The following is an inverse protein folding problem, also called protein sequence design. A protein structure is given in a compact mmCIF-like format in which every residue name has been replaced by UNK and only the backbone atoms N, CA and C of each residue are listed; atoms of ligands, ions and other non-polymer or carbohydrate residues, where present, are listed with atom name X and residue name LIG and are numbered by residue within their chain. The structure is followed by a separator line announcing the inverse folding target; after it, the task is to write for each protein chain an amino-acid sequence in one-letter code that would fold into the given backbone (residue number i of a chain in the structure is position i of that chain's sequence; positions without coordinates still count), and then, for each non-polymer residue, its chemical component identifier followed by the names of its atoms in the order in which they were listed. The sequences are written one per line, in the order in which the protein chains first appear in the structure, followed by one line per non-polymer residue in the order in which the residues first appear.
data_IF_731493912999
#
_entry.id   IF_731493912999
#
_cell.length_a   1.000
_cell.length_b   1.000
_cell.length_c   1.000
_cell.angle_alpha   90.00
_cell.angle_beta   90.00
_cell.angle_gamma   90.00
#
_symmetry.space_group_name_H-M   'P 1'
#
loop_
_entity.id
_entity.type
_entity.pdbx_description
1 polymer ?
#
# COMPACT_ATOMS: atom_id res chain seq x y z
N UNK A 1 56.12 -21.93 45.94
CA UNK A 1 55.05 -22.76 44.60
C UNK A 1 54.84 -21.90 43.94
N UNK A 2 55.14 -22.65 42.56
CA UNK A 2 55.07 -21.43 41.18
C UNK A 2 54.21 -21.86 40.54
N UNK A 3 53.54 -21.06 40.56
CA UNK A 3 51.52 -20.82 39.78
C UNK A 3 51.99 -20.51 38.51
N UNK A 4 52.33 -21.50 37.22
CA UNK A 4 52.45 -21.52 36.38
C UNK A 4 51.36 -20.82 35.44
N UNK A 5 51.44 -19.43 35.42
CA UNK A 5 50.09 -19.09 34.53
C UNK A 5 50.03 -19.03 32.92
N UNK A 6 49.79 -20.57 32.52
CA UNK A 6 49.74 -20.42 31.06
C UNK A 6 48.95 -19.03 30.54
N UNK A 7 49.40 -18.35 29.99
CA UNK A 7 48.80 -17.03 29.20
C UNK A 7 49.08 -18.17 27.77
N UNK A 8 47.43 -19.14 27.50
CA UNK A 8 47.43 -19.22 26.01
C UNK A 8 47.10 -18.27 25.47
N UNK A 9 47.98 -18.40 24.44
CA UNK A 9 47.85 -17.32 23.10
C UNK A 9 46.43 -17.74 22.36
N UNK A 10 45.19 -17.24 23.13
CA UNK A 10 44.62 -17.02 21.48
C UNK A 10 44.59 -15.75 20.45
N UNK A 11 45.31 -16.45 20.02
CA UNK A 11 45.62 -16.07 18.20
C UNK A 11 44.58 -16.97 17.17
N UNK A 12 43.39 -15.99 16.58
CA UNK A 12 42.44 -16.28 16.17
C UNK A 12 41.12 -16.69 16.24
N UNK A 13 40.91 -16.94 17.84
CA UNK A 13 39.37 -16.65 18.32
C UNK A 13 38.97 -15.67 18.46
N UNK A 14 39.14 -14.27 18.40
CA UNK A 14 38.76 -13.12 18.14
C UNK A 14 38.15 -12.90 16.74
N UNK A 15 39.00 -13.31 15.37
CA UNK A 15 38.73 -13.33 14.62
C UNK A 15 37.54 -14.27 13.68
N UNK A 16 37.33 -15.36 14.54
CA UNK A 16 36.07 -15.80 14.51
C UNK A 16 34.93 -15.49 14.76
N UNK A 17 35.14 -15.39 15.86
CA UNK A 17 33.69 -14.61 16.81
C UNK A 17 33.29 -13.04 16.08
N UNK A 18 34.40 -12.67 15.65
CA UNK A 18 34.15 -11.63 15.00
C UNK A 18 33.44 -11.36 13.77
N UNK A 19 33.92 -12.66 12.72
CA UNK A 19 33.07 -12.80 11.91
C UNK A 19 31.72 -13.59 11.88
N UNK A 20 31.39 -13.96 12.53
CA UNK A 20 30.02 -14.74 13.22
C UNK A 20 29.22 -13.49 13.52
N UNK A 21 29.78 -12.69 14.46
CA UNK A 21 28.89 -11.60 14.84
C UNK A 21 28.80 -10.11 13.67
N UNK A 22 29.83 -10.24 12.79
CA UNK A 22 29.69 -9.31 11.62
C UNK A 22 28.55 -9.70 10.39
N UNK A 23 28.66 -11.25 10.58
CA UNK A 23 27.77 -11.95 9.64
C UNK A 23 26.36 -11.94 10.01
N UNK A 24 26.14 -12.11 11.50
CA UNK A 24 24.70 -11.73 11.84
C UNK A 24 24.26 -10.09 12.02
N UNK A 25 25.29 -9.40 12.32
CA UNK A 25 25.16 -8.12 11.59
C UNK A 25 24.42 -7.51 10.58
N UNK A 26 25.31 -8.32 9.62
CA UNK A 26 24.91 -7.88 7.91
C UNK A 26 23.47 -8.24 7.28
N UNK A 27 22.89 -9.44 8.01
CA UNK A 27 21.99 -10.11 8.11
C UNK A 27 20.38 -8.80 8.82
N UNK A 28 20.88 -8.46 9.86
CA UNK A 28 20.14 -7.52 10.03
C UNK A 28 20.03 -6.54 9.58
N UNK A 29 20.60 -5.54 9.00
CA UNK A 29 21.27 -4.69 8.56
C UNK A 29 20.19 -4.79 6.96
N UNK A 30 20.49 -6.14 6.34
CA UNK A 30 19.72 -6.32 5.73
C UNK A 30 18.21 -6.39 5.20
N UNK A 31 17.87 -7.07 6.51
CA UNK A 31 16.67 -7.09 6.80
C UNK A 31 16.17 -5.62 6.86
N UNK A 32 16.52 -4.72 7.39
CA UNK A 32 16.08 -3.51 7.84
C UNK A 32 15.93 -2.73 6.55
N UNK A 33 17.21 -2.54 5.84
CA UNK A 33 17.31 -1.68 4.65
C UNK A 33 16.24 -2.57 3.80
N UNK A 34 15.18 -3.38 3.42
CA UNK A 34 14.70 -3.93 3.08
C UNK A 34 12.99 -3.53 3.24
N UNK A 35 12.74 -3.62 4.82
CA UNK A 35 12.01 -3.01 5.78
C UNK A 35 11.81 -1.00 5.16
N UNK A 36 12.84 -0.84 5.22
CA UNK A 36 12.41 0.56 5.63
C UNK A 36 12.12 0.82 3.93
N UNK A 37 12.60 0.11 2.63
CA UNK A 37 12.23 0.41 1.51
C UNK A 37 10.53 0.15 1.12
N UNK A 38 10.05 -1.19 1.64
CA UNK A 38 8.52 -1.23 1.80
C UNK A 38 7.67 -0.39 2.74
N UNK A 39 8.43 -0.03 3.91
CA UNK A 39 7.33 1.05 4.72
C UNK A 39 7.70 2.07 4.21
N UNK A 40 8.53 3.06 3.50
CA UNK A 40 8.60 4.17 2.88
C UNK A 40 7.30 4.65 1.65
N UNK A 41 7.48 3.10 0.76
CA UNK A 41 6.77 2.86 -0.52
C UNK A 41 5.18 2.67 -0.12
N UNK A 42 4.95 2.51 1.24
CA UNK A 42 4.00 2.29 1.47
C UNK A 42 3.01 3.59 2.44
N UNK A 43 3.97 4.41 2.57
CA UNK A 43 3.65 5.40 3.33
C UNK A 43 3.55 6.48 2.06
N UNK A 44 4.01 6.45 1.17
CA UNK A 44 3.84 7.45 -0.32
C UNK A 44 2.45 6.62 -0.99
N UNK A 45 2.08 5.35 -0.76
CA UNK A 45 1.15 4.76 -1.42
C UNK A 45 -0.41 5.56 -0.71
N UNK A 46 0.05 5.34 0.87
CA UNK A 46 -1.21 6.29 1.33
C UNK A 46 -1.84 7.33 1.29
N UNK A 47 -0.70 7.90 1.17
CA UNK A 47 -1.07 9.26 1.26
C UNK A 47 -1.75 9.69 0.14
N UNK A 48 -1.27 8.78 -1.20
CA UNK A 48 -1.54 9.41 -2.73
C UNK A 48 -3.26 8.35 -2.50
N UNK A 49 -3.27 7.40 -1.99
CA UNK A 49 -4.84 6.81 -1.88
C UNK A 49 -6.02 7.52 -1.52
N UNK A 50 -5.45 8.05 -0.11
CA UNK A 50 -6.04 9.25 0.55
C UNK A 50 -6.56 10.51 -0.26
N UNK A 51 -5.11 11.01 -1.25
CA UNK A 51 -5.93 12.38 -1.98
C UNK A 51 -6.18 11.98 -2.88
N UNK A 52 -6.32 10.44 -3.60
CA UNK A 52 -7.04 10.23 -5.08
C UNK A 52 -8.51 9.74 -4.42
N UNK A 53 -8.76 8.99 -3.67
CA UNK A 53 -10.21 9.22 -2.91
C UNK A 53 -11.01 10.48 -2.70
N UNK A 54 -10.05 11.89 -2.43
CA UNK A 54 -11.07 13.05 -1.94
C UNK A 54 -11.00 13.54 -3.27
N UNK A 55 -10.00 13.14 -4.60
CA UNK A 55 -10.32 13.85 -5.81
C UNK A 55 -11.28 13.42 -6.16
N UNK A 56 -11.76 12.01 -6.01
CA UNK A 56 -13.45 10.66 -6.48
C UNK A 56 -14.27 11.63 -5.70
N UNK A 57 -14.14 11.98 -4.49
CA UNK A 57 -15.74 12.74 -4.01
C UNK A 57 -15.60 14.23 -4.29
N UNK A 58 -14.78 14.96 -4.65
CA UNK A 58 -15.20 16.51 -4.70
C UNK A 58 -15.01 16.60 -6.23
N UNK A 59 -15.25 15.88 -6.81
CA UNK A 59 -15.32 15.59 -8.38
C UNK A 59 -16.89 16.56 -8.52
N UNK A 60 -17.78 16.15 -8.19
CA UNK A 60 -19.54 16.09 -7.96
C UNK A 60 -19.25 18.12 -7.96
N UNK A 61 -18.69 18.60 -6.85
CA UNK A 61 -18.91 19.78 -6.15
C UNK A 61 -17.78 20.73 -7.75
N UNK A 62 -16.56 20.12 -7.81
CA UNK A 62 -15.67 20.99 -8.92
C UNK A 62 -16.14 21.00 -10.35
N UNK A 63 -17.23 19.81 -10.86
CA UNK A 63 -17.61 20.39 -12.35
C UNK A 63 -18.61 19.86 -12.23
N UNK A 64 -19.39 19.76 -11.72
CA UNK A 64 -21.07 19.89 -11.24
C UNK A 64 -21.44 18.18 -12.28
N UNK A 65 -20.96 17.44 -12.11
CA UNK A 65 -20.90 15.91 -12.76
C UNK A 65 -21.36 14.91 -11.72
N UNK A 66 -22.01 14.18 -12.72
CA UNK A 66 -22.84 13.14 -11.97
C UNK A 66 -22.32 12.54 -10.72
N UNK A 67 -23.20 12.00 -9.47
CA UNK A 67 -22.57 11.31 -8.44
C UNK A 67 -22.09 9.93 -9.18
N UNK A 68 -22.10 9.32 -10.57
CA UNK A 68 -21.55 8.04 -10.42
C UNK A 68 -20.33 7.99 -11.57
N UNK A 69 -19.44 7.52 -11.15
CA UNK A 69 -18.24 7.52 -11.46
C UNK A 69 -18.37 6.74 -13.00
N UNK A 70 -17.48 7.61 -13.86
CA UNK A 70 -17.34 6.88 -15.10
C UNK A 70 -16.03 6.50 -15.06
N UNK A 71 -15.86 5.30 -16.60
CA UNK A 71 -14.27 4.78 -16.58
C UNK A 71 -13.15 5.90 -17.01
N UNK A 72 -13.76 6.93 -17.35
CA UNK A 72 -13.02 7.95 -17.74
C UNK A 72 -12.69 8.77 -16.22
N UNK A 73 -13.20 8.98 -15.09
CA UNK A 73 -12.84 9.84 -14.10
C UNK A 73 -11.95 8.66 -13.55
N UNK A 74 -11.82 7.18 -14.11
CA UNK A 74 -11.18 6.23 -13.07
C UNK A 74 -9.88 6.59 -13.74
N UNK A 75 -9.67 6.73 -15.27
CA UNK A 75 -8.47 6.72 -15.82
C UNK A 75 -7.98 7.56 -15.74
N UNK A 76 -8.71 8.95 -15.65
CA UNK A 76 -8.31 9.99 -14.84
C UNK A 76 -7.44 10.47 -14.23
N UNK A 77 -8.10 9.31 -12.82
CA UNK A 77 -7.53 9.38 -11.20
C UNK A 77 -6.00 8.39 -11.56
N UNK A 78 -6.58 7.39 -12.36
CA UNK A 78 -5.32 6.31 -12.24
C UNK A 78 -3.98 7.30 -12.92
N UNK A 79 -4.25 7.82 -13.82
CA UNK A 79 -3.49 9.00 -14.88
C UNK A 79 -2.73 10.01 -13.80
N UNK A 80 -3.27 10.54 -12.71
CA UNK A 80 -2.77 11.47 -11.95
C UNK A 80 -1.82 10.55 -10.75
N UNK A 81 -2.47 9.92 -10.38
CA UNK A 81 -2.06 9.10 -9.13
C UNK A 81 -0.18 8.57 -9.82
N UNK A 82 -0.44 7.68 -10.98
CA UNK A 82 0.39 6.94 -11.51
C UNK A 82 1.48 8.02 -11.97
N UNK A 83 1.13 9.05 -12.10
CA UNK A 83 2.23 10.10 -12.61
C UNK A 83 2.86 10.68 -11.40
N UNK A 84 1.91 11.04 -10.70
CA UNK A 84 2.13 11.55 -8.87
C UNK A 84 3.27 10.88 -8.27
N UNK A 85 3.35 9.09 -8.19
CA UNK A 85 4.07 8.11 -7.77
C UNK A 85 5.06 8.06 -8.28
N UNK A 86 5.17 8.20 -9.66
CA UNK A 86 6.53 8.85 -10.68
C UNK A 86 7.13 9.58 -10.22
N UNK A 87 6.92 10.85 -9.46
CA UNK A 87 7.65 11.60 -9.06
C UNK A 87 8.31 11.72 -7.86
N UNK A 88 7.60 10.43 -7.01
CA UNK A 88 7.86 10.18 -5.89
C UNK A 88 8.62 9.19 -5.37
N UNK A 89 8.79 8.71 -6.64
CA UNK A 89 10.15 7.23 -6.67
C UNK A 89 10.80 7.46 -7.84
N UNK A 90 12.56 7.24 -7.18
CA UNK A 90 13.53 7.39 -7.94
C UNK A 90 13.69 6.62 -9.00
N UNK A 91 13.40 5.21 -8.41
CA UNK A 91 12.94 4.18 -9.98
C UNK A 91 11.60 3.48 -10.12
N UNK A 92 10.83 4.71 -10.45
CA UNK A 92 9.56 4.25 -11.21
C UNK A 92 9.06 3.40 -12.03
N UNK A 93 8.61 2.55 -12.01
CA UNK A 93 8.62 1.43 -13.18
C UNK A 93 6.86 1.48 -13.21
N UNK A 94 6.19 2.34 -14.32
CA UNK A 94 4.62 2.03 -14.60
C UNK A 94 4.07 0.68 -14.62
N UNK A 95 5.19 -0.56 -14.94
CA UNK A 95 3.97 -1.70 -15.33
C UNK A 95 4.15 -2.45 -13.27
N UNK A 96 5.42 -2.05 -12.62
CA UNK A 96 4.50 -2.77 -11.30
C UNK A 96 3.52 -2.14 -10.75
N UNK A 97 3.31 -0.93 -11.46
CA UNK A 97 1.62 0.14 -10.36
C UNK A 97 0.48 -0.15 -11.36
N UNK A 98 -0.21 -0.33 -9.98
CA UNK A 98 -1.32 -0.67 -10.56
C UNK A 98 -2.55 -0.18 -9.22
N UNK A 99 -3.84 0.36 -9.83
CA UNK A 99 -4.85 0.83 -9.21
C UNK A 99 -6.21 -0.08 -9.20
N UNK A 100 -7.50 -0.14 -7.76
CA UNK A 100 -8.53 -0.60 -7.78
C UNK A 100 -9.03 0.36 -7.11
N UNK A 101 -10.44 0.67 -8.10
CA UNK A 101 -11.49 1.96 -7.36
C UNK A 101 -12.34 1.29 -7.43
N UNK A 102 -13.00 1.57 -6.55
CA UNK A 102 -14.58 1.00 -6.02
C UNK A 102 -15.70 2.07 -5.48
N UNK A 103 -16.60 1.83 -6.05
CA UNK A 103 -17.95 2.21 -5.83
C UNK A 103 -18.91 2.20 -5.47
N UNK A 104 -19.45 2.20 -4.14
CA UNK A 104 -20.42 1.49 -3.42
C UNK A 104 -21.68 2.36 -3.47
N UNK A 105 -23.03 2.52 -4.04
CA UNK A 105 -24.06 2.67 -4.14
C UNK A 105 -25.04 2.67 -3.55
N UNK A 106 -26.43 3.28 -2.85
CA UNK A 106 -27.39 2.91 -2.66
C UNK A 106 -28.87 2.87 -3.44
N UNK A 107 -30.19 2.63 -3.35
CA UNK A 107 -31.12 2.32 -3.70
C UNK A 107 -32.14 3.48 -2.24
N UNK A 108 -32.87 3.74 -2.52
CA UNK A 108 -33.45 4.61 -2.10
C UNK A 108 -34.30 3.66 -0.54
N UNK A 109 -34.34 2.44 -0.50
CA UNK A 109 -35.01 1.70 0.51
C UNK A 109 -33.32 1.62 1.13
N UNK A 110 -32.53 1.58 1.41
CA UNK A 110 -31.09 1.44 1.68
C UNK A 110 -30.14 0.84 1.48
N UNK A 111 -30.76 -0.42 0.13
CA UNK A 111 -30.27 -1.76 -0.21
C UNK A 111 -29.06 -1.33 -1.10
N UNK A 112 -27.54 -2.15 -0.71
CA UNK A 112 -26.62 -1.57 -1.88
C UNK A 112 -26.71 -2.43 -3.18
N UNK A 113 -26.33 -1.17 -4.13
CA UNK A 113 -26.59 -1.58 -5.58
C UNK A 113 -25.11 -2.96 -5.74
N UNK A 114 -24.95 -2.76 -7.08
CA UNK A 114 -23.91 -3.83 -7.35
C UNK A 114 -22.93 -3.39 -7.26
N UNK A 115 -21.59 -3.56 -6.58
CA UNK A 115 -20.47 -2.75 -6.28
C UNK A 115 -19.87 -2.75 -8.09
N UNK A 116 -19.45 -1.44 -8.06
CA UNK A 116 -18.56 -1.07 -9.51
C UNK A 116 -17.39 -0.85 -8.98
N UNK A 117 -16.50 -1.35 -9.87
CA UNK A 117 -15.15 -1.99 -9.67
C UNK A 117 -14.41 -1.61 -11.09
N UNK A 118 -13.15 -0.43 -11.11
CA UNK A 118 -12.25 0.15 -12.30
C UNK A 118 -11.05 -0.79 -11.76
N UNK A 119 -10.73 -1.56 -12.48
CA UNK A 119 -9.63 -2.01 -12.00
C UNK A 119 -7.98 -1.68 -13.04
N UNK A 120 -7.11 -0.91 -12.84
CA UNK A 120 -5.80 -0.46 -13.87
C UNK A 120 -4.44 -0.96 -13.71
N UNK A 121 -4.09 -1.48 -14.34
CA UNK A 121 -2.31 -1.53 -14.36
C UNK A 121 -1.83 -2.63 -13.98
N UNK A 122 -1.42 -3.07 -12.66
CA UNK A 122 -0.79 -4.36 -12.01
C UNK A 122 -2.01 -4.75 -10.75
N UNK A 123 -2.38 -6.24 -10.57
CA UNK A 123 -3.96 -6.39 -9.92
C UNK A 123 -3.58 -6.21 -8.81
N UNK A 124 -4.28 -5.29 -7.82
CA UNK A 124 -4.57 -4.79 -6.61
C UNK A 124 -5.53 -5.98 -5.82
N UNK A 125 -4.94 -6.37 -4.84
CA UNK A 125 -6.13 -6.92 -4.15
C UNK A 125 -6.40 -7.36 -2.69
N UNK A 126 -6.99 -5.93 -2.67
CA UNK A 126 -7.31 -5.35 -1.19
C UNK A 126 -7.34 -7.04 -0.30
N UNK A 127 -7.36 -6.85 0.84
CA UNK A 127 -7.64 -7.62 1.94
C UNK A 127 -9.42 -8.23 2.23
N UNK A 128 -10.01 -6.83 2.26
CA UNK A 128 -11.27 -7.11 1.98
C UNK A 128 -11.58 -6.24 1.19
N UNK A 129 -12.92 -6.63 0.19
CA UNK A 129 -13.68 -5.63 -0.31
C UNK A 129 -14.63 -4.40 0.24
N UNK A 130 -15.43 -3.23 -0.81
CA UNK A 130 -15.66 -2.31 -0.20
C UNK A 130 -17.20 -3.16 0.16
N UNK A 131 -17.96 -4.16 -0.51
CA UNK A 131 -19.07 -4.92 -0.22
C UNK A 131 -19.12 -5.32 1.00
N UNK A 132 -18.07 -5.80 1.80
CA UNK A 132 -17.26 -6.33 2.85
C UNK A 132 -17.85 -5.23 4.12
N UNK A 133 -17.35 -4.21 3.89
CA UNK A 133 -17.24 -3.27 4.66
C UNK A 133 -18.14 -2.04 5.15
N UNK A 134 -19.29 -2.10 3.80
CA UNK A 134 -20.07 -1.23 3.81
C UNK A 134 -20.72 -1.01 4.63
N UNK A 135 -21.30 -2.17 5.40
CA UNK A 135 -22.52 -2.06 6.77
C UNK A 135 -21.91 -1.42 7.61
N UNK A 136 -20.64 -1.11 8.16
CA UNK A 136 -20.22 -0.58 9.09
C UNK A 136 -19.79 0.72 8.75
N UNK A 137 -19.33 1.09 7.70
CA UNK A 137 -19.15 2.31 7.06
C UNK A 137 -19.81 3.68 6.15
N UNK A 138 -21.26 2.72 6.10
CA UNK A 138 -22.60 3.46 5.48
C UNK A 138 -23.08 4.32 6.43
N UNK A 139 -23.39 5.80 6.08
CA UNK A 139 -23.87 6.80 6.43
C UNK A 139 -25.25 7.44 6.22
N UNK A 140 -25.99 7.14 6.60
CA UNK A 140 -27.11 8.01 6.43
C UNK A 140 -27.18 9.72 6.41
N UNK A 141 -27.49 10.46 5.43
CA UNK A 141 -27.69 12.04 5.49
C UNK A 141 -28.63 12.35 6.16
N UNK A 142 -28.79 13.72 6.28
CA UNK A 142 -29.93 14.40 7.06
C UNK A 142 -31.40 14.27 6.13
N UNK A 143 -30.66 14.25 4.30
CA UNK A 143 -32.12 13.63 3.80
C UNK A 143 -32.71 12.40 3.59
N UNK A 144 -32.39 11.72 4.52
CA UNK A 144 -32.58 10.09 4.94
C UNK A 144 -31.99 9.16 3.75
N UNK A 145 -31.13 9.73 3.09
CA UNK A 145 -30.55 8.93 1.83
C UNK A 145 -29.22 7.95 2.25
N UNK A 146 -28.72 6.83 2.17
CA UNK A 146 -27.70 6.63 2.35
C UNK A 146 -26.35 7.25 1.55
N UNK A 147 -25.30 7.50 1.72
CA UNK A 147 -24.19 7.89 1.34
C UNK A 147 -23.39 6.80 0.37
N UNK A 148 -22.80 7.13 -0.85
CA UNK A 148 -22.19 6.79 -1.39
C UNK A 148 -21.09 6.39 -1.03
N UNK A 149 -20.15 5.31 -0.95
CA UNK A 149 -19.08 5.05 -0.38
C UNK A 149 -18.39 4.78 -1.61
N UNK A 150 -16.74 5.62 -1.63
CA UNK A 150 -15.95 5.38 -2.54
C UNK A 150 -14.73 5.03 -1.56
N UNK A 151 -14.10 3.75 -2.48
CA UNK A 151 -12.48 3.47 -2.37
C UNK A 151 -11.73 3.34 -3.18
N UNK A 152 -10.06 3.56 -3.01
CA UNK A 152 -9.15 3.76 -3.57
C UNK A 152 -8.14 2.73 -2.92
N UNK A 153 -7.54 1.80 -4.31
CA UNK A 153 -6.70 1.14 -3.58
C UNK A 153 -5.57 0.94 -4.43
N UNK A 154 -4.48 1.04 -4.29
CA UNK A 154 -3.36 1.64 -4.97
C UNK A 154 -2.10 0.47 -4.15
N UNK A 155 -1.47 0.07 -5.58
CA UNK A 155 -0.49 -1.30 -5.23
C UNK A 155 0.79 -0.95 -6.21
N UNK A 156 1.68 -1.08 -5.71
CA UNK A 156 3.21 -1.07 -6.50
C UNK A 156 3.99 -2.80 -5.85
N UNK A 157 4.53 -3.25 -7.29
CA UNK A 157 5.64 -4.18 -6.72
C UNK A 157 6.91 -4.01 -6.88
N UNK A 158 7.48 -3.69 -5.34
CA UNK A 158 8.96 -3.62 -5.05
C UNK A 158 9.62 -4.60 -5.23
N UNK A 159 11.03 -4.75 -5.72
CA UNK A 159 11.80 -5.80 -5.30
C UNK A 159 12.39 -6.32 -3.90
N UNK A 160 12.39 -7.92 -3.69
CA UNK A 160 12.89 -8.30 -2.44
C UNK A 160 14.12 -8.65 -2.39
N UNK A 161 14.67 -7.98 -1.69
CA UNK A 161 16.22 -8.27 -1.52
C UNK A 161 16.39 -9.21 -0.36
N UNK A 162 15.74 -10.03 0.62
CA UNK A 162 15.73 -11.09 1.03
C UNK A 162 14.68 -12.21 0.24
N UNK A 163 14.26 -12.19 -0.21
CA UNK A 163 13.44 -13.52 -1.07
C UNK A 163 14.38 -14.49 -1.55
N UNK A 164 15.68 -13.96 -1.83
CA UNK A 164 16.64 -15.00 -2.36
C UNK A 164 16.81 -15.72 -0.79
N UNK A 165 17.31 -15.01 -0.13
CA UNK A 165 17.57 -15.67 0.86
C UNK A 165 16.80 -16.39 1.99
N UNK A 166 15.82 -16.02 2.26
CA UNK A 166 14.35 -16.49 3.03
C UNK A 166 13.73 -17.41 2.47
N UNK A 167 13.61 -17.71 1.11
CA UNK A 167 12.61 -17.94 0.38
C UNK A 167 10.85 -17.79 0.92
N UNK A 168 10.85 -17.12 1.26
CA UNK A 168 9.73 -15.83 2.11
C UNK A 168 9.54 -14.58 1.43
N UNK A 169 8.63 -14.43 0.58
CA UNK A 169 8.85 -12.87 -0.13
C UNK A 169 7.54 -12.38 -0.21
N UNK A 170 7.29 -11.14 0.08
CA UNK A 170 6.01 -10.39 -0.32
C UNK A 170 6.71 -9.42 -0.99
N UNK A 171 6.56 -9.43 -2.28
CA UNK A 171 6.42 -8.11 -3.39
C UNK A 171 5.82 -7.17 -3.38
N UNK A 172 4.38 -7.26 -3.25
CA UNK A 172 3.46 -5.83 -3.77
C UNK A 172 2.86 -5.66 -2.30
N UNK A 173 3.02 -3.82 -2.28
CA UNK A 173 3.07 -3.52 -1.05
C UNK A 173 1.42 -2.53 -1.95
N UNK A 174 0.81 -2.35 -0.87
CA UNK A 174 -0.65 -1.72 -1.38
C UNK A 174 -1.13 -1.20 0.25
N UNK A 175 -1.97 -0.22 -0.41
CA UNK A 175 -2.25 0.90 0.45
C UNK A 175 -3.85 1.01 0.02
N UNK A 176 -5.34 0.95 1.14
CA UNK A 176 -6.30 1.27 0.38
C UNK A 176 -7.06 2.48 1.56
N UNK A 177 -7.70 3.95 0.84
CA UNK A 177 -8.32 4.60 1.80
C UNK A 177 -9.94 4.95 1.06
N UNK A 178 -10.64 4.45 1.66
CA UNK A 178 -12.36 4.80 1.57
C UNK A 178 -12.60 5.85 2.54
N UNK A 179 -13.61 6.48 1.42
CA UNK A 179 -14.51 7.57 1.98
C UNK A 179 -15.80 8.08 1.87
N UNK A 180 -16.40 8.22 2.42
CA UNK A 180 -18.24 8.89 2.29
C UNK A 180 -18.29 10.12 1.49
N UNK A 181 -18.66 9.58 -0.01
CA UNK A 181 -19.74 10.63 -0.86
C UNK A 181 -20.35 11.82 -0.02
N UNK A 182 -20.54 12.62 -0.94
CA UNK A 182 -21.54 13.63 -0.33
C UNK A 182 -22.86 13.63 -0.55
#
# INVERSE_FOLDING_TARGET
MNVTNLKYKQKGTFAIEFAIVGLFLGILLMVTIDSTIKISTKGKLDRLSFSSVNLLKERTQLYNESYLTTQADADLVFDVVKSSFGRTLESFDSTKFGALIEEQTYQSDGTANTLVTYAEGTNCQPAQTLSSVEGDLSVVTSWGRQATLYRVTLCYETENLIANLLNAGFTTVQSSSVIVGR
#
